data_IF_475819353895
#
_entry.id   IF_475819353895
#
_cell.length_a   1.000
_cell.length_b   1.000
_cell.length_c   1.000
_cell.angle_alpha   90.00
_cell.angle_beta   90.00
_cell.angle_gamma   90.00
#
_symmetry.space_group_name_H-M   'P 1'
#
loop_
_entity.id
_entity.type
_entity.pdbx_description
1 polymer ?
#
# COMPACT_ATOMS: atom_id res chain seq x y z
N UNK A 1 -2.65 -9.16 0.60
CA UNK A 1 -2.36 -8.61 0.16
C UNK A 1 -2.46 -7.90 -1.12
N UNK A 2 -2.40 -6.21 -1.38
CA UNK A 2 -3.02 -5.65 -2.61
C UNK A 2 -2.10 -5.16 -3.06
N UNK A 3 -2.37 -5.46 -4.37
CA UNK A 3 -0.97 -4.82 -5.55
C UNK A 3 -2.18 -2.99 -6.15
N UNK A 4 -1.34 -2.11 -6.61
CA UNK A 4 -1.51 -1.10 -6.98
C UNK A 4 -0.67 -1.04 -8.31
N UNK A 5 -1.38 -0.33 -9.53
CA UNK A 5 -0.67 0.11 -10.62
C UNK A 5 -0.57 1.87 -10.51
N UNK A 6 0.89 1.93 -11.66
CA UNK A 6 1.27 2.86 -11.15
C UNK A 6 0.44 4.13 -12.54
N UNK A 7 0.04 5.03 -12.51
CA UNK A 7 -0.17 6.29 -13.50
C UNK A 7 0.29 6.14 -14.42
N UNK A 8 -0.21 6.31 -15.78
CA UNK A 8 0.04 6.11 -17.13
C UNK A 8 1.27 6.60 -17.30
N UNK A 9 2.63 6.16 -17.80
CA UNK A 9 3.86 7.10 -18.16
C UNK A 9 4.64 6.75 -16.88
N UNK A 10 4.29 6.58 -15.55
CA UNK A 10 5.18 6.25 -14.18
C UNK A 10 5.51 5.62 -14.25
N UNK A 11 6.64 5.40 -13.50
CA UNK A 11 7.64 4.18 -12.81
C UNK A 11 7.61 4.45 -11.27
N UNK A 12 7.57 3.29 -10.43
CA UNK A 12 7.79 3.47 -8.95
C UNK A 12 9.11 3.94 -8.80
N UNK A 13 9.87 3.57 -9.28
CA UNK A 13 11.23 3.86 -8.71
C UNK A 13 11.67 5.20 -9.35
N UNK A 14 10.93 6.37 -9.91
CA UNK A 14 10.98 7.70 -10.07
C UNK A 14 9.96 8.37 -9.02
N UNK A 15 8.85 7.78 -8.26
CA UNK A 15 8.23 8.23 -7.60
C UNK A 15 8.42 8.87 -5.89
N UNK A 16 9.36 7.02 -6.13
CA UNK A 16 9.40 6.72 -4.38
C UNK A 16 10.72 6.31 -4.68
N UNK A 17 11.87 7.21 -5.21
CA UNK A 17 13.36 6.93 -4.89
C UNK A 17 14.15 6.38 -3.98
N UNK A 18 13.58 6.22 -2.73
CA UNK A 18 14.16 5.49 -1.82
C UNK A 18 12.75 4.96 -0.64
N UNK A 19 12.50 3.90 -1.43
CA UNK A 19 11.41 3.35 -0.90
C UNK A 19 11.26 2.82 0.56
N UNK A 20 12.71 2.50 1.46
CA UNK A 20 12.88 2.37 2.89
C UNK A 20 12.53 3.38 3.46
N UNK A 21 13.27 4.52 2.92
CA UNK A 21 13.09 6.05 3.50
C UNK A 21 11.49 6.46 3.82
N UNK A 22 11.00 6.61 2.49
CA UNK A 22 9.11 6.47 2.47
C UNK A 22 8.51 5.90 3.40
N UNK A 23 8.91 4.73 3.33
CA UNK A 23 8.08 3.90 4.70
C UNK A 23 8.38 4.32 6.02
N UNK A 24 9.83 4.42 6.39
CA UNK A 24 10.11 5.01 7.41
C UNK A 24 9.52 6.47 7.98
N UNK A 25 9.27 7.52 6.95
CA UNK A 25 8.70 8.50 7.13
C UNK A 25 7.40 8.54 7.37
N UNK A 26 6.69 7.51 6.78
CA UNK A 26 4.98 7.36 6.86
C UNK A 26 4.47 6.71 7.60
N UNK A 27 5.19 5.70 8.18
CA UNK A 27 4.97 4.50 9.52
C UNK A 27 5.44 4.65 10.46
N UNK A 28 6.84 4.33 10.04
CA UNK A 28 7.42 4.47 11.26
C UNK A 28 8.54 3.33 10.61
N UNK A 29 9.39 2.69 11.87
CA UNK A 29 10.65 1.92 11.83
C UNK A 29 10.52 0.75 11.26
N UNK A 30 11.37 0.37 9.87
CA UNK A 30 11.46 -1.35 9.06
C UNK A 30 11.66 -2.05 10.34
N UNK A 31 10.89 -2.61 10.80
CA UNK A 31 11.41 -3.77 11.73
C UNK A 31 11.77 -5.30 11.08
N UNK A 32 11.65 -5.45 9.48
CA UNK A 32 11.88 -7.06 9.12
C UNK A 32 11.51 -6.75 7.39
N UNK A 33 11.37 -7.69 6.53
CA UNK A 33 11.21 -8.30 5.42
C UNK A 33 10.73 -9.42 5.04
N UNK A 34 10.03 -9.43 4.08
CA UNK A 34 8.56 -10.62 3.59
C UNK A 34 9.11 -10.77 2.18
N UNK A 35 9.40 -12.04 1.78
CA UNK A 35 9.79 -12.32 0.00
C UNK A 35 8.30 -12.27 -0.05
N UNK A 36 7.90 -11.67 -1.35
CA UNK A 36 6.76 -11.99 -1.72
C UNK A 36 6.56 -12.04 -3.35
N UNK A 37 5.97 -13.31 -3.86
CA UNK A 37 6.19 -13.29 -5.49
C UNK A 37 7.71 -12.92 -6.42
N UNK A 38 8.33 -12.75 -5.65
CA UNK A 38 10.36 -13.08 -5.86
C UNK A 38 11.00 -11.75 -5.24
N UNK A 39 9.87 -10.60 -5.06
CA UNK A 39 10.36 -9.29 -4.47
C UNK A 39 10.68 -9.32 -2.96
N UNK A 40 11.54 -8.43 -2.70
CA UNK A 40 11.59 -8.31 -0.78
C UNK A 40 10.65 -7.33 -0.29
N UNK A 41 9.49 -7.28 0.15
CA UNK A 41 8.89 -6.23 0.88
C UNK A 41 9.23 -6.02 2.80
N UNK A 42 8.60 -4.72 2.64
CA UNK A 42 9.47 -4.61 4.04
C UNK A 42 8.14 -4.43 5.22
N UNK A 43 8.68 -5.07 6.24
CA UNK A 43 7.46 -4.67 7.23
C UNK A 43 8.06 -3.77 8.25
N UNK A 44 6.80 -3.15 8.96
CA UNK A 44 6.66 -2.38 10.01
C UNK A 44 5.86 -3.35 11.22
N UNK A 45 6.21 -3.83 11.80
CA UNK A 45 5.85 -4.70 13.06
C UNK A 45 5.13 -3.32 14.49
N UNK A 46 5.40 -2.56 14.59
CA UNK A 46 5.41 -1.57 15.23
C UNK A 46 4.83 -0.50 14.49
N UNK A 47 3.97 0.11 13.74
CA UNK A 47 3.88 1.43 13.52
C UNK A 47 3.59 2.32 14.27
N UNK A 48 4.14 4.11 13.78
CA UNK A 48 3.79 4.86 14.60
C UNK A 48 2.96 5.28 14.68
N UNK A 49 1.60 5.59 14.25
CA UNK A 49 0.26 5.41 14.46
C UNK A 49 -0.23 3.98 14.70
N UNK A 50 -1.29 4.00 15.94
CA UNK A 50 -1.85 3.00 17.00
C UNK A 50 -3.04 2.00 16.21
N UNK A 51 -3.40 2.82 15.01
CA UNK A 51 -4.48 2.27 14.00
C UNK A 51 -4.12 0.98 13.53
N UNK A 52 -2.48 1.17 13.14
CA UNK A 52 -2.14 0.06 12.47
C UNK A 52 -1.37 -0.91 13.28
N UNK A 53 -1.69 -2.41 13.05
CA UNK A 53 -0.89 -3.32 14.10
C UNK A 53 0.33 -3.92 13.28
N UNK A 54 0.22 -3.98 11.56
CA UNK A 54 1.47 -4.27 11.08
C UNK A 54 1.36 -3.73 9.60
N UNK A 55 2.14 -3.61 9.14
CA UNK A 55 2.28 -2.91 7.53
C UNK A 55 3.20 -3.81 6.84
N UNK A 56 3.03 -4.70 5.58
CA UNK A 56 3.97 -4.70 4.92
C UNK A 56 3.51 -4.02 3.33
N UNK A 57 4.64 -3.76 3.08
CA UNK A 57 4.87 -2.35 1.73
C UNK A 57 6.10 -2.82 1.11
N UNK A 58 5.93 -2.79 -0.57
CA UNK A 58 7.20 -2.67 -1.22
C UNK A 58 7.10 -2.76 -2.55
N UNK A 59 8.23 -2.64 -3.76
CA UNK A 59 8.09 -3.10 -4.80
C UNK A 59 7.74 -4.57 -5.28
N UNK A 60 7.15 -4.73 -6.27
CA UNK A 60 7.20 -5.96 -6.64
C UNK A 60 7.10 -5.81 -8.31
N UNK A 61 8.43 -6.55 -8.51
CA UNK A 61 9.05 -6.39 -9.97
C UNK A 61 8.42 -7.56 -10.84
N UNK A 62 8.18 -7.27 -12.30
CA UNK A 62 7.46 -8.10 -13.26
C UNK A 62 7.93 -7.81 -14.46
N UNK A 63 8.66 -8.90 -14.55
CA UNK A 63 9.48 -9.02 -15.90
C UNK A 63 8.67 -8.99 -17.44
N UNK A 64 9.00 -7.83 -17.98
CA UNK A 64 8.09 -7.24 -18.80
C UNK A 64 7.20 -6.19 -19.04
N UNK A 65 6.57 -5.95 -17.88
CA UNK A 65 5.55 -5.08 -16.97
C UNK A 65 6.40 -4.09 -16.00
N UNK A 66 5.46 -2.82 -15.77
CA UNK A 66 6.25 -2.06 -14.34
C UNK A 66 6.39 -2.54 -13.62
N UNK A 67 6.55 -2.58 -12.88
CA UNK A 67 6.47 -2.79 -10.99
C UNK A 67 5.51 -2.17 -10.12
N UNK A 68 4.80 -2.66 -9.42
CA UNK A 68 3.55 -2.58 -8.80
C UNK A 68 4.13 -2.25 -7.38
N UNK A 69 3.31 -1.57 -6.67
CA UNK A 69 3.09 -1.21 -4.99
C UNK A 69 2.38 -2.19 -4.25
N UNK A 70 3.31 -3.54 -3.82
CA UNK A 70 2.37 -3.74 -3.11
C UNK A 70 2.14 -3.60 -1.67
N UNK A 71 1.07 -3.48 -1.11
CA UNK A 71 0.72 -3.00 0.56
C UNK A 71 -0.38 -3.97 1.02
N UNK A 72 -0.32 -4.54 2.22
CA UNK A 72 -0.79 -5.01 3.23
C UNK A 72 -1.06 -4.15 4.30
N UNK A 73 -2.16 -3.52 4.72
CA UNK A 73 -2.14 -2.81 6.14
C UNK A 73 -3.51 -3.73 7.49
N UNK A 74 -2.62 -3.89 8.15
CA UNK A 74 -3.38 -4.48 9.35
C UNK A 74 -3.65 -3.66 9.89
N UNK A 75 -5.36 -3.35 9.98
CA UNK A 75 -5.42 -1.93 11.11
C UNK A 75 -6.48 -3.00 12.12
N UNK A 76 -6.36 -2.25 13.32
CA UNK A 76 -6.93 -2.21 14.17
C UNK A 76 -8.81 -2.37 14.48
N UNK A 77 -9.56 -2.69 14.81
CA UNK A 77 -10.98 -2.88 14.74
C UNK A 77 -11.29 -1.41 15.23
N UNK A 78 -12.20 -0.85 14.28
CA UNK A 78 -12.69 0.79 14.55
C UNK A 78 -13.37 1.02 15.58
N UNK A 79 -14.02 -0.42 16.14
CA UNK A 79 -15.17 -0.35 17.73
C UNK A 79 -14.56 -0.46 18.82
N UNK A 80 -12.72 -1.26 18.48
CA UNK A 80 -11.66 -1.23 20.10
C UNK A 80 -11.58 -0.05 19.78
N UNK A 81 -11.40 1.00 19.43
CA UNK A 81 -10.75 2.09 19.24
C UNK A 81 -11.17 3.60 20.24
N UNK A 82 -10.64 3.53 21.20
CA UNK A 82 -10.77 4.85 22.25
C UNK A 82 -11.18 6.05 21.44
N UNK A 83 -11.42 7.07 22.35
CA UNK A 83 -11.66 8.55 21.83
C UNK A 83 -10.33 8.95 20.82
N UNK A 84 -9.09 8.81 22.25
CA UNK A 84 -7.94 9.42 21.50
C UNK A 84 -7.37 8.59 19.80
N UNK A 85 -7.72 7.57 19.88
CA UNK A 85 -7.52 6.62 19.10
C UNK A 85 -8.07 6.82 17.59
N UNK A 86 -9.15 7.70 17.91
CA UNK A 86 -9.93 8.02 16.78
C UNK A 86 -9.85 9.36 15.66
N UNK A 87 -8.93 10.30 16.46
CA UNK A 87 -8.11 10.61 15.85
C UNK A 87 -6.74 10.01 15.48
N UNK A 88 -6.87 9.53 16.05
CA UNK A 88 -5.38 8.70 15.17
C UNK A 88 -5.64 8.17 13.67
N UNK A 89 -6.97 7.78 13.79
CA UNK A 89 -7.52 6.76 12.58
C UNK A 89 -7.81 8.14 11.81
N UNK A 90 -8.21 8.95 11.51
CA UNK A 90 -8.19 10.01 10.47
C UNK A 90 -6.99 10.02 9.98
N UNK A 91 -6.01 10.59 10.55
CA UNK A 91 -4.41 10.34 10.26
C UNK A 91 -3.58 9.49 9.98
N UNK A 92 -4.52 7.87 10.17
CA UNK A 92 -3.89 7.11 9.72
C UNK A 92 -4.22 6.90 7.73
N UNK A 93 -5.81 7.11 8.09
CA UNK A 93 -6.16 7.31 6.56
C UNK A 93 -5.95 7.95 5.75
N UNK A 94 -5.51 9.44 6.24
CA UNK A 94 -4.30 10.76 5.66
C UNK A 94 -3.14 9.91 4.94
N UNK A 95 -2.59 9.44 5.85
CA UNK A 95 -1.24 9.16 5.56
C UNK A 95 -1.32 7.64 5.14
N UNK A 96 -2.42 6.82 4.80
CA UNK A 96 -2.26 5.85 3.64
C UNK A 96 -2.63 6.09 2.50
N UNK A 97 -3.62 7.49 2.30
CA UNK A 97 -3.80 8.34 1.07
C UNK A 97 -2.67 8.53 0.36
N UNK A 98 -1.98 9.46 0.94
CA UNK A 98 -0.46 10.12 0.65
C UNK A 98 0.31 9.93 0.34
N UNK A 99 0.77 8.85 1.11
CA UNK A 99 1.52 7.38 0.58
C UNK A 99 1.28 6.58 -0.83
N UNK A 100 0.44 5.94 -0.57
CA UNK A 100 -0.41 5.86 -2.24
C UNK A 100 -0.75 6.45 -3.37
N UNK A 101 -0.73 7.72 -2.86
CA UNK A 101 -1.06 8.88 -3.90
C UNK A 101 0.59 9.28 -4.65
N UNK A 102 1.03 8.97 -3.81
CA UNK A 102 3.00 9.57 -4.41
C UNK A 102 3.15 8.37 -4.82
N UNK A 103 3.33 6.85 -4.30
CA UNK A 103 3.61 5.90 -4.69
C UNK A 103 3.22 5.73 -6.50
N UNK A 104 2.02 5.38 -6.20
CA UNK A 104 1.15 5.68 -7.65
C UNK A 104 0.96 6.47 -8.14
N UNK A 105 0.77 8.06 -8.23
CA UNK A 105 0.17 8.79 -8.57
C UNK A 105 -1.58 8.54 -9.21
N UNK A 106 -1.94 7.86 -8.35
CA UNK A 106 -3.24 7.75 -8.75
C UNK A 106 -4.34 8.35 -6.78
N UNK A 107 -5.01 9.14 -7.00
CA UNK A 107 -6.12 9.52 -6.18
C UNK A 107 -6.59 8.19 -5.76
N UNK A 108 -7.41 7.66 -4.71
CA UNK A 108 -8.25 6.83 -3.89
C UNK A 108 -9.05 5.98 -5.20
N UNK A 109 -10.06 7.11 -5.57
CA UNK A 109 -10.75 6.79 -6.89
C UNK A 109 -10.32 6.34 -7.84
N UNK A 110 -9.62 6.36 -8.83
CA UNK A 110 -8.32 6.08 -9.33
C UNK A 110 -8.11 5.20 -9.30
N UNK A 111 -7.45 4.80 -8.02
CA UNK A 111 -7.17 3.16 -7.21
C UNK A 111 -7.82 2.68 -7.17
N UNK A 112 -9.14 3.04 -6.39
CA UNK A 112 -10.50 1.79 -6.86
C UNK A 112 -10.80 1.56 -7.80
N UNK A 113 -11.00 2.46 -8.95
CA UNK A 113 -11.42 2.20 -10.35
C UNK A 113 -10.76 1.28 -11.45
N UNK A 114 -9.30 1.33 -11.00
CA UNK A 114 -8.32 0.41 -11.50
C UNK A 114 -8.29 -1.00 -10.85
N UNK A 115 -8.55 -0.91 -9.41
CA UNK A 115 -8.91 -2.53 -8.89
C UNK A 115 -9.78 -2.83 -9.58
N UNK A 116 -10.96 -2.47 -9.44
CA UNK A 116 -12.46 -2.59 -10.10
C UNK A 116 -12.24 -3.88 -11.36
N UNK A 117 -11.30 -2.77 -12.36
CA UNK A 117 -11.59 -3.13 -13.53
C UNK A 117 -10.61 -4.15 -13.62
N UNK A 118 -9.63 -4.49 -13.01
CA UNK A 118 -8.71 -5.78 -13.45
C UNK A 118 -8.64 -6.65 -12.59
N UNK A 119 -10.19 -6.72 -11.60
CA UNK A 119 -11.19 -7.88 -11.24
C UNK A 119 -12.27 -8.21 -12.35
N UNK A 120 -12.62 -6.99 -13.05
CA UNK A 120 -13.59 -7.67 -14.16
C UNK A 120 -12.63 -8.08 -15.55
N UNK A 121 -11.48 -7.93 -16.00
CA UNK A 121 -10.73 -8.10 -16.53
C UNK A 121 -10.07 -9.74 -16.68
N UNK A 122 -10.37 -10.01 -15.52
CA UNK A 122 -10.01 -11.48 -15.25
C UNK A 122 -10.58 -12.51 -15.82
N UNK A 123 -9.71 -13.60 -16.98
CA UNK A 123 -10.97 -14.47 -17.28
C UNK A 123 -11.87 -15.47 -16.73
N UNK A 124 -11.73 -15.55 -15.45
CA UNK A 124 -12.43 -16.38 -14.03
C UNK A 124 -13.72 -16.08 -14.08
N UNK A 125 -13.70 -14.74 -14.22
CA UNK A 125 -15.22 -13.79 -14.18
C UNK A 125 -16.21 -13.78 -15.39
N UNK A 126 -15.55 -14.34 -16.10
CA UNK A 126 -16.58 -14.37 -17.38
C UNK A 126 -17.34 -15.81 -18.01
N UNK A 127 -17.54 -16.53 -16.21
CA UNK A 127 -18.64 -17.64 -16.17
C UNK A 127 -20.06 -17.53 -15.23
N UNK A 128 -20.99 -16.67 -16.28
CA UNK A 128 -22.50 -17.18 -15.88
C UNK A 128 -23.33 -17.14 -17.11
#
# INVERSE_FOLDING_TARGET
MKEYKMRRGEYLEERIPDMEGSIEEYFGPITGTEEFRGSSLHVVEEPDNPVFERIVVGAVEYSGKKDKLAVEFHERDPTELGPDELEAAADAVDAKNDFLLEATGRDAKARRDSLKRSVEDDPDHDLD
#
